data_IF_965621873671
#
_entry.id   IF_965621873671
#
_cell.length_a   1.000
_cell.length_b   1.000
_cell.length_c   1.000
_cell.angle_alpha   90.00
_cell.angle_beta   90.00
_cell.angle_gamma   90.00
#
_symmetry.space_group_name_H-M   'P 1'
#
loop_
_entity.id
_entity.type
_entity.pdbx_description
1 polymer ?
#
# COMPACT_ATOMS: atom_id res chain seq x y z
N UNK A 1 -1.86 -16.03 14.32
CA UNK A 1 -2.55 -14.75 13.04
C UNK A 1 -1.35 -13.88 13.38
N UNK A 2 -1.77 -12.94 12.08
CA UNK A 2 -0.99 -12.06 11.77
C UNK A 2 -0.34 -10.98 13.13
N UNK A 3 1.17 -10.46 12.78
CA UNK A 3 1.36 -8.98 13.77
C UNK A 3 0.65 -8.44 13.30
N UNK A 4 0.50 -6.90 14.40
CA UNK A 4 -0.04 -5.54 13.88
C UNK A 4 1.00 -5.29 13.18
N UNK A 5 0.50 -4.19 12.12
CA UNK A 5 1.95 -3.40 11.10
C UNK A 5 0.95 -2.12 11.22
N UNK A 6 1.62 -0.90 11.51
CA UNK A 6 1.78 0.20 10.59
C UNK A 6 2.29 1.01 9.45
N UNK A 7 2.04 1.73 8.60
CA UNK A 7 2.29 1.88 7.72
C UNK A 7 2.65 3.42 7.48
N UNK A 8 3.57 3.71 6.98
CA UNK A 8 4.10 5.42 7.18
C UNK A 8 4.76 5.66 5.59
N UNK A 9 4.47 7.09 5.06
CA UNK A 9 4.96 7.34 4.01
C UNK A 9 5.67 8.61 4.15
N UNK A 10 6.65 9.36 3.52
CA UNK A 10 7.29 9.98 3.04
C UNK A 10 6.64 11.31 2.77
N UNK A 11 6.32 12.68 3.42
CA UNK A 11 5.92 13.63 2.78
C UNK A 11 6.87 14.82 2.70
N UNK A 12 7.05 14.98 2.01
CA UNK A 12 8.07 16.61 1.24
C UNK A 12 7.67 17.37 1.64
N UNK A 13 8.19 18.60 2.90
CA UNK A 13 8.48 19.89 3.00
C UNK A 13 8.04 20.82 1.29
N UNK A 14 7.42 21.86 1.57
CA UNK A 14 6.68 22.86 0.25
C UNK A 14 7.93 23.10 -0.37
N UNK A 15 7.81 22.63 -1.76
CA UNK A 15 8.79 22.92 -2.43
C UNK A 15 10.10 21.53 -2.54
N UNK A 16 10.44 20.49 -2.04
CA UNK A 16 11.44 19.58 -1.33
C UNK A 16 11.03 18.62 -2.52
N UNK A 17 12.10 18.19 -3.52
CA UNK A 17 11.26 16.94 -4.02
C UNK A 17 11.99 15.79 -3.80
N UNK A 18 11.20 15.14 -3.78
CA UNK A 18 11.73 13.08 -3.50
C UNK A 18 12.98 13.04 -4.36
N UNK A 19 13.82 12.31 -3.63
CA UNK A 19 15.19 11.83 -4.27
C UNK A 19 15.38 10.73 -3.66
N UNK A 20 16.47 9.62 -4.22
CA UNK A 20 16.74 8.27 -3.12
C UNK A 20 17.77 8.52 -2.07
N UNK A 21 18.38 10.04 -1.80
CA UNK A 21 19.34 10.71 -0.57
C UNK A 21 18.21 10.20 0.60
N UNK A 22 16.87 10.15 0.32
CA UNK A 22 15.78 10.29 1.28
C UNK A 22 15.94 8.26 1.71
N UNK A 23 15.69 7.83 0.90
CA UNK A 23 15.47 6.54 1.22
C UNK A 23 16.73 6.00 1.50
N UNK A 24 18.07 6.30 1.33
CA UNK A 24 18.99 6.22 2.11
C UNK A 24 19.25 6.38 3.26
N UNK A 25 19.09 7.42 3.64
CA UNK A 25 19.30 8.41 5.00
C UNK A 25 18.05 7.39 5.74
N UNK A 26 16.88 7.58 5.68
CA UNK A 26 15.82 6.46 6.35
C UNK A 26 16.69 5.06 6.72
N UNK A 27 17.26 4.13 5.64
CA UNK A 27 17.85 2.92 5.50
C UNK A 27 18.62 3.09 7.15
N UNK A 28 19.76 4.59 6.82
CA UNK A 28 20.74 4.10 7.39
C UNK A 28 19.97 4.62 8.97
N UNK A 29 18.83 5.10 9.38
CA UNK A 29 18.43 5.08 10.66
C UNK A 29 18.10 4.17 10.98
N UNK A 30 17.44 2.84 10.43
CA UNK A 30 17.08 1.85 10.70
C UNK A 30 18.58 1.04 11.57
N UNK A 31 19.65 1.25 10.76
CA UNK A 31 20.43 0.59 10.99
C UNK A 31 21.25 1.36 12.73
N UNK A 32 21.16 2.68 12.61
CA UNK A 32 21.58 3.25 13.60
C UNK A 32 20.87 3.09 14.96
N UNK A 33 19.44 2.65 14.69
CA UNK A 33 18.71 2.35 15.68
C UNK A 33 18.81 0.82 16.24
N UNK A 34 19.78 0.28 15.40
CA UNK A 34 20.55 -1.46 15.78
C UNK A 34 19.52 -1.88 14.73
N UNK A 35 19.02 -1.96 13.92
CA UNK A 35 18.41 -2.68 12.90
C UNK A 35 19.65 -3.80 12.04
N UNK A 36 18.77 -4.60 12.05
CA UNK A 36 19.78 -5.48 10.98
C UNK A 36 19.18 -5.78 10.06
N UNK A 37 20.09 -5.64 8.96
CA UNK A 37 19.29 -6.09 7.23
C UNK A 37 19.28 -7.30 7.21
N UNK A 38 18.11 -7.65 7.17
CA UNK A 38 17.20 -8.97 6.60
C UNK A 38 16.82 -9.30 5.30
N UNK A 39 17.36 -8.91 4.42
CA UNK A 39 16.89 -9.18 2.71
C UNK A 39 16.20 -7.71 1.88
N UNK A 40 15.05 -8.37 1.16
CA UNK A 40 14.51 -7.67 0.25
C UNK A 40 12.54 -7.66 0.55
N UNK A 41 12.31 -7.14 0.09
CA UNK A 41 10.90 -7.28 0.06
C UNK A 41 10.37 -6.46 -0.93
N UNK A 42 9.13 -6.95 -1.57
CA UNK A 42 8.30 -6.46 -2.52
C UNK A 42 6.74 -6.85 -2.84
N UNK A 43 5.90 -5.77 -2.68
CA UNK A 43 4.59 -6.04 -2.43
C UNK A 43 4.18 -4.93 -3.86
N UNK A 44 2.66 -5.50 -4.32
CA UNK A 44 2.54 -4.67 -5.69
C UNK A 44 0.95 -4.58 -5.58
N UNK A 45 0.59 -2.94 -6.15
CA UNK A 45 -0.69 -3.04 -6.03
C UNK A 45 -0.71 -2.32 -7.29
N UNK A 46 -2.20 -2.80 -7.70
CA UNK A 46 -2.98 -2.74 -9.39
C UNK A 46 -3.75 -2.11 -9.41
N UNK A 47 -4.00 -1.10 -9.75
CA UNK A 47 -5.34 -0.63 -10.35
C UNK A 47 -5.96 -1.07 -12.05
N UNK A 48 -7.29 -1.62 -11.46
CA UNK A 48 -8.22 -2.16 -12.60
C UNK A 48 -9.19 -1.55 -12.99
N UNK A 49 -9.72 -1.33 -14.08
CA UNK A 49 -10.64 -0.66 -14.15
C UNK A 49 -11.65 -1.73 -15.26
N UNK A 50 -13.11 -1.77 -15.03
CA UNK A 50 -13.97 -2.85 -15.64
C UNK A 50 -13.64 -2.68 -17.38
N UNK A 51 -13.60 -3.70 -18.12
CA UNK A 51 -13.77 -3.91 -19.60
C UNK A 51 -15.24 -3.06 -19.45
N UNK A 52 -15.58 -2.31 -20.52
CA UNK A 52 -17.04 -2.25 -21.22
C UNK A 52 -17.28 -3.24 -22.41
N UNK A 53 -18.19 -4.52 -22.19
CA UNK A 53 -18.45 -5.49 -23.25
C UNK A 53 -19.20 -4.55 -24.90
N UNK A 54 -18.31 -3.48 -25.55
CA UNK A 54 -19.25 -3.16 -26.82
C UNK A 54 -20.03 -4.35 -27.25
N UNK A 55 -21.45 -4.95 -27.56
CA UNK A 55 -21.58 -5.24 -28.12
C UNK A 55 -21.07 -5.47 -29.51
N UNK A 56 -20.56 -6.27 -30.12
CA UNK A 56 -20.15 -6.32 -31.66
C UNK A 56 -21.61 -6.89 -32.36
N UNK A 57 -22.55 -6.39 -32.68
CA UNK A 57 -23.45 -6.01 -33.76
C UNK A 57 -24.90 -5.09 -33.57
N UNK A 58 -24.30 -3.82 -34.13
CA UNK A 58 -25.31 -2.94 -35.24
C UNK A 58 -25.18 -1.83 -35.39
N UNK A 59 -24.76 -1.99 -36.93
CA UNK A 59 -24.85 -0.59 -38.00
C UNK A 59 -25.81 -0.02 -37.70
N UNK A 60 -25.98 1.63 -37.15
CA UNK A 60 -27.05 2.09 -36.68
C UNK A 60 -26.89 3.61 -35.54
N UNK A 61 -26.70 4.84 -36.10
CA UNK A 61 -26.87 5.57 -36.07
C UNK A 61 -27.99 6.06 -34.70
N UNK A 62 -27.51 5.98 -33.45
CA UNK A 62 -28.56 6.56 -32.62
C UNK A 62 -27.79 6.96 -31.54
N UNK A 63 -27.71 8.15 -30.56
CA UNK A 63 -27.00 8.33 -29.45
C UNK A 63 -27.74 7.41 -28.50
N UNK A 64 -27.03 6.75 -27.91
CA UNK A 64 -28.08 6.01 -26.85
C UNK A 64 -26.74 5.64 -25.94
N UNK A 65 -27.14 6.70 -24.13
CA UNK A 65 -26.06 6.62 -22.99
C UNK A 65 -26.20 5.41 -22.81
N UNK A 66 -24.81 4.73 -22.96
CA UNK A 66 -24.14 3.39 -22.64
C UNK A 66 -24.82 3.15 -21.30
N UNK A 67 -25.37 2.17 -21.10
CA UNK A 67 -26.15 1.98 -19.21
C UNK A 67 -24.99 0.82 -19.05
N UNK A 68 -23.90 1.29 -18.34
CA UNK A 68 -22.82 0.50 -17.61
C UNK A 68 -24.16 0.15 -16.10
N UNK A 69 -23.88 -1.62 -16.64
CA UNK A 69 -24.74 -2.24 -15.21
C UNK A 69 -24.46 -1.37 -14.25
N UNK A 70 -25.46 -1.01 -13.33
CA UNK A 70 -24.93 -0.28 -12.24
C UNK A 70 -24.32 -0.97 -10.77
N UNK A 71 -24.29 -2.59 -11.21
CA UNK A 71 -23.65 -3.20 -10.22
C UNK A 71 -22.20 -3.79 -10.41
N UNK A 72 -21.67 -3.35 -11.89
CA UNK A 72 -19.74 -3.22 -11.26
C UNK A 72 -18.88 -2.37 -10.76
N UNK A 73 -18.34 -2.79 -10.44
CA UNK A 73 -17.36 -1.33 -9.46
C UNK A 73 -16.61 -0.68 -10.49
N UNK A 74 -16.37 0.36 -10.52
CA UNK A 74 -16.13 1.74 -11.22
C UNK A 74 -14.28 1.26 -11.04
N UNK A 75 -13.70 1.21 -10.27
CA UNK A 75 -12.38 0.80 -9.64
C UNK A 75 -12.35 0.07 -8.83
N UNK A 76 -11.52 -0.80 -8.60
CA UNK A 76 -10.72 -2.42 -7.85
C UNK A 76 -9.15 -2.31 -7.75
N UNK A 77 -9.09 -2.37 -6.61
CA UNK A 77 -7.60 -2.17 -6.22
C UNK A 77 -7.03 -3.49 -5.85
N UNK A 78 -6.38 -4.05 -7.17
CA UNK A 78 -5.25 -5.43 -6.22
C UNK A 78 -4.28 -5.40 -5.51
N UNK A 79 -3.82 -5.88 -4.24
CA UNK A 79 -2.82 -5.97 -3.58
C UNK A 79 -2.34 -7.43 -3.48
N UNK A 80 -0.78 -7.34 -3.79
CA UNK A 80 -0.45 -8.48 -3.60
C UNK A 80 0.84 -8.66 -2.54
N UNK A 81 0.88 -9.43 -1.41
CA UNK A 81 1.49 -8.87 -0.53
C UNK A 81 2.63 -10.03 -0.17
N UNK A 82 4.14 -9.38 0.21
CA UNK A 82 5.03 -10.01 -0.17
C UNK A 82 5.60 -11.31 1.48
N UNK A 83 4.14 -11.30 2.23
CA UNK A 83 4.88 -12.37 3.33
C UNK A 83 3.27 -13.41 2.61
N UNK A 84 3.16 -12.87 1.86
CA UNK A 84 1.61 -13.82 1.25
C UNK A 84 1.42 -13.74 0.25
N UNK A 85 2.35 -14.42 -0.71
CA UNK A 85 1.98 -14.90 -2.40
C UNK A 85 1.44 -15.80 -2.21
N UNK A 86 0.94 -16.51 -1.62
CA UNK A 86 -0.30 -17.39 -2.18
C UNK A 86 -1.74 -16.44 -2.05
N UNK A 87 -1.66 -15.42 -1.70
CA UNK A 87 -3.24 -14.82 -1.56
C UNK A 87 -3.17 -13.22 -2.53
N UNK A 88 -4.37 -12.93 -2.49
CA UNK A 88 -4.43 -11.46 -3.16
C UNK A 88 -5.53 -11.19 -2.83
N UNK A 89 -5.61 -9.60 -2.64
CA UNK A 89 -6.60 -8.93 -1.77
C UNK A 89 -7.28 -8.12 -2.87
N UNK A 90 -8.13 -7.90 -3.15
CA UNK A 90 -9.43 -7.05 -3.72
C UNK A 90 -10.13 -5.85 -3.16
N UNK A 91 -9.53 -5.00 -3.66
CA UNK A 91 -10.27 -4.18 -2.50
C UNK A 91 -10.92 -3.43 -3.71
N UNK A 92 -12.21 -2.98 -3.19
CA UNK A 92 -13.36 -1.59 -3.63
C UNK A 92 -13.59 -0.78 -3.07
N UNK A 93 -13.02 0.29 -3.05
CA UNK A 93 -12.81 1.69 -1.91
C UNK A 93 -14.21 2.34 -1.92
N UNK A 94 -14.75 2.66 -3.27
CA UNK A 94 -16.31 2.81 -3.08
C UNK A 94 -17.15 2.46 -2.03
N UNK A 95 -17.14 0.77 -2.17
CA UNK A 95 -17.78 0.13 -1.06
C UNK A 95 -17.40 -0.16 0.18
N UNK A 96 -15.73 0.30 0.27
CA UNK A 96 -15.34 0.21 1.55
C UNK A 96 -15.50 -1.04 1.78
N UNK A 97 -15.18 -2.30 1.02
CA UNK A 97 -14.96 -3.64 0.63
C UNK A 97 -13.45 -4.08 0.60
N UNK A 98 -13.18 -5.26 0.82
CA UNK A 98 -12.32 -6.17 0.97
C UNK A 98 -12.12 -7.62 0.80
N UNK A 99 -11.84 -7.82 -0.01
CA UNK A 99 -12.13 -9.31 -0.63
C UNK A 99 -10.40 -9.73 -0.89
N UNK A 100 -10.52 -11.39 -0.07
CA UNK A 100 -9.14 -12.02 0.24
C UNK A 100 -9.54 -13.16 -1.31
N UNK A 101 -8.64 -13.25 -1.81
CA UNK A 101 -8.71 -14.68 -2.99
C UNK A 101 -7.44 -14.85 -2.98
N UNK A 102 -7.57 -16.06 -3.73
CA UNK A 102 -5.96 -16.59 -4.34
C UNK A 102 -5.43 -16.38 -5.48
N UNK A 103 -4.30 -16.56 -5.34
CA UNK A 103 -2.93 -15.88 -6.34
C UNK A 103 -3.37 -15.79 -7.43
N UNK A 104 -4.29 -17.01 -8.18
CA UNK A 104 -4.65 -16.98 -9.33
C UNK A 104 -5.99 -16.00 -10.04
N UNK A 105 -6.50 -14.80 -8.49
CA UNK A 105 -7.41 -13.76 -9.10
C UNK A 105 -7.43 -12.98 -10.35
N UNK A 106 -6.00 -12.70 -10.31
CA UNK A 106 -6.09 -11.58 -11.19
C UNK A 106 -6.13 -12.68 -12.76
N UNK A 107 -5.47 -13.49 -12.80
CA UNK A 107 -5.37 -14.18 -13.75
C UNK A 107 -6.79 -14.99 -14.70
N UNK A 108 -7.57 -15.33 -13.34
CA UNK A 108 -9.26 -15.31 -13.60
C UNK A 108 -10.11 -13.92 -13.88
N UNK A 109 -9.77 -12.61 -13.49
CA UNK A 109 -10.26 -11.48 -13.87
C UNK A 109 -9.97 -11.27 -15.58
N UNK A 110 -8.64 -11.42 -15.46
CA UNK A 110 -8.20 -11.32 -17.06
C UNK A 110 -9.07 -12.17 -17.91
N UNK A 111 -9.03 -13.70 -17.88
CA UNK A 111 -9.66 -14.45 -18.96
C UNK A 111 -11.07 -14.23 -19.01
N UNK A 112 -11.56 -13.81 -18.07
CA UNK A 112 -13.27 -13.11 -18.03
C UNK A 112 -13.25 -11.74 -18.88
N UNK A 113 -12.02 -11.15 -19.09
CA UNK A 113 -11.88 -9.79 -19.37
C UNK A 113 -12.57 -9.21 -18.57
N UNK A 114 -12.97 -9.26 -17.47
CA UNK A 114 -14.12 -8.47 -16.85
C UNK A 114 -13.03 -7.00 -16.22
N UNK A 115 -12.08 -7.16 -15.90
CA UNK A 115 -11.39 -6.00 -15.68
C UNK A 115 -9.72 -5.84 -15.84
N UNK A 116 -9.45 -4.95 -16.58
CA UNK A 116 -7.88 -4.57 -17.38
C UNK A 116 -7.02 -4.12 -16.61
N UNK A 117 -6.14 -4.15 -15.93
CA UNK A 117 -4.81 -3.50 -15.44
C UNK A 117 -4.45 -2.34 -16.29
N UNK A 118 -4.96 -1.65 -15.38
CA UNK A 118 -4.19 -0.01 -16.16
C UNK A 118 -2.76 0.36 -15.72
N UNK A 119 -2.26 0.66 -14.37
CA UNK A 119 -1.52 0.83 -13.69
C UNK A 119 -1.16 -0.05 -12.26
N UNK A 120 0.21 -0.41 -12.49
CA UNK A 120 1.07 -1.36 -11.15
C UNK A 120 2.22 -0.89 -10.79
N UNK A 121 2.07 -0.40 -9.83
CA UNK A 121 2.73 0.04 -8.82
C UNK A 121 3.58 -0.72 -7.96
N UNK A 122 5.16 -0.81 -7.36
CA UNK A 122 5.83 -2.08 -6.49
C UNK A 122 6.36 -0.84 -5.43
N UNK A 123 5.61 -1.35 -4.44
CA UNK A 123 6.57 -0.95 -2.97
C UNK A 123 8.08 -1.90 -2.55
N UNK A 124 8.76 -1.68 -2.87
CA UNK A 124 9.76 -2.76 -3.19
C UNK A 124 11.26 -1.75 -1.90
N UNK A 125 12.13 -2.22 -1.09
CA UNK A 125 12.71 -2.22 -1.03
C UNK A 125 13.64 -2.83 0.29
N UNK A 126 14.40 -2.60 1.36
CA UNK A 126 14.84 -3.65 2.59
C UNK A 126 14.18 -4.01 3.90
N UNK A 127 14.25 -4.94 4.41
CA UNK A 127 13.79 -5.14 5.49
C UNK A 127 14.82 -5.10 6.17
N UNK A 128 14.39 -4.73 7.77
CA UNK A 128 15.69 -4.85 8.75
C UNK A 128 14.60 -5.24 10.03
N UNK A 129 15.63 -6.04 10.85
CA UNK A 129 15.52 -7.04 12.25
C UNK A 129 15.95 -5.88 13.24
N UNK A 130 14.85 -5.55 13.96
CA UNK A 130 15.15 -4.69 15.54
C UNK A 130 14.33 -5.17 16.80
N UNK A 131 14.73 -5.84 17.30
CA UNK A 131 14.50 -7.14 18.18
C UNK A 131 13.08 -7.42 18.22
N UNK A 132 11.65 -7.08 18.74
CA UNK A 132 10.56 -7.44 18.36
C UNK A 132 10.02 -7.02 17.44
N UNK A 133 10.43 -5.77 16.60
CA UNK A 133 10.10 -5.30 15.69
C UNK A 133 10.64 -5.57 13.80
N UNK A 134 10.40 -5.30 12.93
CA UNK A 134 10.15 -5.90 11.82
C UNK A 134 9.91 -3.87 10.91
N UNK A 135 10.70 -3.53 10.57
CA UNK A 135 10.81 -2.76 9.25
C UNK A 135 11.23 -2.94 7.99
N UNK A 136 10.28 -2.52 7.17
CA UNK A 136 10.49 -1.95 5.69
C UNK A 136 10.44 -0.80 4.91
N UNK A 137 11.75 -0.86 4.52
CA UNK A 137 11.85 0.40 4.55
C UNK A 137 12.42 0.36 2.62
N UNK A 138 10.92 0.94 2.25
CA UNK A 138 11.25 0.99 0.35
C UNK A 138 10.80 2.47 -0.58
N UNK A 139 10.60 2.15 -1.39
CA UNK A 139 10.34 3.41 -2.53
C UNK A 139 9.02 2.32 -3.34
N UNK A 140 7.86 3.78 -4.14
CA UNK A 140 7.23 3.18 -4.26
C UNK A 140 7.71 3.34 -5.98
N UNK A 141 7.55 2.59 -6.90
CA UNK A 141 7.62 2.80 -8.47
C UNK A 141 6.83 2.04 -9.52
N UNK A 142 6.22 2.60 -10.38
CA UNK A 142 5.62 2.09 -11.48
C UNK A 142 6.33 0.85 -11.92
N UNK A 143 5.53 -0.76 -12.18
CA UNK A 143 6.30 -1.50 -12.15
C UNK A 143 7.21 -1.91 -14.05
N UNK A 144 7.16 -0.35 -14.54
CA UNK A 144 7.46 -0.16 -16.10
C UNK A 144 8.54 0.66 -15.98
N UNK A 145 8.98 1.17 -14.33
CA UNK A 145 9.98 2.95 -14.90
C UNK A 145 10.25 2.48 -13.12
N UNK A 146 11.62 3.39 -13.33
CA UNK A 146 11.90 3.32 -12.28
C UNK A 146 12.27 4.93 -11.33
N UNK A 147 11.10 5.83 -11.86
CA UNK A 147 10.49 6.81 -11.65
C UNK A 147 9.80 7.06 -10.19
N UNK A 148 11.09 7.18 -9.03
CA UNK A 148 10.30 7.30 -7.80
C UNK A 148 8.84 7.78 -7.73
N UNK A 149 8.12 7.56 -7.15
CA UNK A 149 6.49 7.98 -6.37
C UNK A 149 6.50 8.05 -5.40
N UNK A 150 7.42 8.01 -4.14
CA UNK A 150 7.05 7.92 -2.75
C UNK A 150 8.32 6.87 -2.36
N UNK A 151 8.43 7.64 -0.70
CA UNK A 151 9.06 6.67 -0.29
C UNK A 151 8.13 5.58 0.75
N UNK A 152 7.92 5.01 1.35
CA UNK A 152 7.59 4.26 2.77
C UNK A 152 8.22 3.90 3.58
N UNK A 153 7.62 3.17 4.82
CA UNK A 153 8.23 2.69 5.95
C UNK A 153 6.66 2.03 6.38
N UNK A 154 7.03 0.53 6.75
CA UNK A 154 6.45 -0.67 7.46
C UNK A 154 6.95 -1.30 8.62
N UNK A 155 6.25 -0.77 9.74
CA UNK A 155 6.70 -1.37 10.98
C UNK A 155 5.87 -2.09 11.57
N UNK A 156 6.19 -3.57 11.62
CA UNK A 156 5.67 -4.96 12.19
C UNK A 156 5.62 -5.16 13.64
N UNK A 157 5.09 -5.39 14.54
CA UNK A 157 5.60 -5.68 15.80
C UNK A 157 5.14 -6.98 15.95
N UNK A 158 5.63 -8.07 16.50
CA UNK A 158 5.59 -9.42 16.38
C UNK A 158 4.96 -9.79 17.41
N UNK A 159 4.63 -9.40 18.75
CA UNK A 159 4.16 -10.01 20.02
C UNK A 159 2.80 -9.65 19.90
N UNK A 160 1.81 -8.77 18.98
CA UNK A 160 0.53 -8.55 19.25
C UNK A 160 0.32 -8.47 17.79
N UNK A 161 -1.23 -9.02 17.86
CA UNK A 161 -2.05 -8.72 16.52
C UNK A 161 -3.38 -8.10 16.78
N UNK A 162 -3.40 -7.32 18.52
CA UNK A 162 -4.57 -6.40 18.62
C UNK A 162 -4.11 -5.36 18.33
N UNK A 163 -4.52 -4.66 17.47
CA UNK A 163 -4.53 -3.08 17.46
C UNK A 163 -4.66 -2.30 18.54
N UNK A 164 -5.48 -2.48 19.20
CA UNK A 164 -5.59 -1.67 20.19
C UNK A 164 -4.50 -1.50 21.01
N UNK A 165 -4.45 -3.13 21.39
CA UNK A 165 -3.43 -3.06 22.74
C UNK A 165 -2.21 -2.89 22.26
N UNK A 166 -1.81 -2.75 20.84
CA UNK A 166 -0.34 -2.62 20.46
C UNK A 166 -0.01 -0.90 20.26
N UNK A 167 -1.23 -0.25 20.30
CA UNK A 167 -1.04 1.48 19.77
C UNK A 167 0.16 1.75 20.58
N UNK A 168 -0.19 1.93 21.71
CA UNK A 168 1.06 2.82 22.74
C UNK A 168 2.29 2.88 22.38
N UNK A 169 2.73 1.23 22.03
CA UNK A 169 4.15 0.87 22.19
C UNK A 169 4.57 0.90 20.20
N UNK A 170 3.57 1.02 19.14
CA UNK A 170 3.30 1.81 17.74
C UNK A 170 3.88 3.04 17.84
N UNK A 171 3.05 4.12 19.04
CA UNK A 171 3.42 5.30 18.92
C UNK A 171 4.76 5.48 19.52
N UNK A 172 5.35 4.90 20.47
CA UNK A 172 6.32 4.97 21.32
C UNK A 172 7.33 4.63 20.20
N UNK A 173 7.66 3.37 19.49
CA UNK A 173 8.29 3.44 18.21
C UNK A 173 8.42 4.33 17.46
N UNK A 174 6.95 4.99 16.67
CA UNK A 174 7.28 6.10 15.76
C UNK A 174 7.70 7.48 16.77
N UNK A 175 7.61 8.04 17.89
CA UNK A 175 8.52 8.82 18.26
C UNK A 175 9.72 9.13 18.08
N UNK A 176 10.60 7.44 18.61
CA UNK A 176 12.28 7.64 18.42
C UNK A 176 12.01 7.72 16.76
N UNK A 177 11.47 7.03 15.82
CA UNK A 177 11.75 6.68 14.85
C UNK A 177 11.91 8.30 14.07
N UNK A 178 10.98 9.28 14.34
CA UNK A 178 10.95 10.52 13.85
C UNK A 178 12.07 11.04 14.61
N UNK A 179 12.79 11.01 15.77
CA UNK A 179 13.36 11.89 16.57
C UNK A 179 14.79 11.56 15.63
N UNK A 180 14.90 10.54 15.51
CA UNK A 180 16.25 9.77 14.48
C UNK A 180 16.05 10.28 13.38
N UNK A 181 14.89 10.49 12.67
CA UNK A 181 15.07 10.80 11.03
C UNK A 181 14.87 12.36 11.58
N UNK A 182 14.81 12.99 12.29
CA UNK A 182 15.13 14.71 12.68
C UNK A 182 16.26 14.80 12.55
N UNK A 183 17.33 14.35 13.25
CA UNK A 183 18.76 14.24 13.30
C UNK A 183 19.25 14.00 11.48
N UNK A 184 19.06 13.97 10.96
CA UNK A 184 19.37 13.86 9.33
C UNK A 184 18.88 15.33 8.55
N UNK A 185 18.11 16.13 9.29
CA UNK A 185 17.63 17.38 8.78
C UNK A 185 17.24 16.95 7.22
N UNK A 186 16.36 15.92 7.07
CA UNK A 186 15.87 15.40 5.76
C UNK A 186 14.90 16.65 5.54
N UNK A 187 14.44 17.01 4.06
CA UNK A 187 13.30 18.00 4.08
C UNK A 187 12.19 17.35 3.53
N UNK A 188 11.32 16.93 4.73
CA UNK A 188 10.15 16.22 5.05
C UNK A 188 10.65 15.69 6.26
N UNK A 189 9.05 14.56 6.44
CA UNK A 189 9.19 13.83 7.45
C UNK A 189 7.89 12.47 7.04
N UNK A 190 7.83 11.44 7.98
CA UNK A 190 6.99 10.23 7.96
C UNK A 190 6.00 10.47 8.45
N UNK A 191 4.98 10.60 7.59
CA UNK A 191 3.45 10.42 8.50
C UNK A 191 3.08 9.17 8.66
N UNK A 192 2.51 8.56 9.86
CA UNK A 192 1.61 7.67 9.66
C UNK A 192 -0.08 7.42 9.16
N UNK A 193 -0.01 6.48 8.69
CA UNK A 193 -1.11 5.66 7.44
C UNK A 193 -2.28 5.86 8.54
N UNK A 194 -3.11 6.66 9.17
CA UNK A 194 -4.25 6.66 9.83
C UNK A 194 -5.56 5.86 9.17
N UNK A 195 -5.73 4.50 9.43
CA UNK A 195 -6.77 3.80 8.74
C UNK A 195 -7.92 3.26 9.74
N UNK A 196 -9.22 3.93 9.31
CA UNK A 196 -10.12 3.22 9.84
C UNK A 196 -10.79 1.74 9.42
N UNK A 197 -9.92 0.76 10.16
CA UNK A 197 -10.69 -0.32 9.85
C UNK A 197 -11.93 -0.95 9.94
N UNK A 198 -12.63 -0.47 10.82
CA UNK A 198 -14.22 -0.99 11.32
C UNK A 198 -14.86 -0.05 9.89
N UNK A 199 -14.76 0.83 9.36
CA UNK A 199 -15.47 1.42 7.77
C UNK A 199 -15.38 0.14 6.55
N UNK A 200 -14.13 -0.96 6.97
CA UNK A 200 -14.09 -2.14 6.25
C UNK A 200 -14.77 -3.41 6.54
N UNK A 201 -15.45 -3.26 7.93
CA UNK A 201 -16.01 -4.38 8.74
C UNK A 201 -14.82 -4.92 8.95
N UNK A 202 -13.58 -4.76 9.55
CA UNK A 202 -12.41 -5.02 10.27
C UNK A 202 -12.68 -5.01 11.64
N UNK A 203 -12.14 -6.08 12.36
CA UNK A 203 -12.64 -5.70 13.98
C UNK A 203 -10.98 -5.54 14.66
N UNK A 204 -10.56 -5.38 15.90
CA UNK A 204 -9.28 -5.22 16.30
C UNK A 204 -8.35 -5.86 15.81
N UNK A 205 -9.05 -7.55 15.85
CA UNK A 205 -8.11 -8.54 15.53
C UNK A 205 -7.32 -8.23 13.88
N UNK A 206 -5.80 -8.58 14.16
CA UNK A 206 -5.69 -7.49 12.96
C UNK A 206 -5.18 -9.03 11.79
N UNK A 207 -5.37 -8.46 10.92
CA UNK A 207 -5.18 -9.84 9.64
C UNK A 207 -4.38 -9.62 8.39
N UNK A 208 -4.67 -9.72 7.52
CA UNK A 208 -3.53 -9.21 6.37
C UNK A 208 -4.80 -8.61 5.10
N UNK A 209 -5.91 -8.55 5.26
CA UNK A 209 -6.88 -7.59 4.88
C UNK A 209 -6.38 -6.00 5.49
N UNK A 210 -6.55 -5.85 6.72
CA UNK A 210 -5.85 -4.85 7.23
C UNK A 210 -4.49 -4.54 6.61
N UNK A 211 -3.43 -5.08 6.26
CA UNK A 211 -2.24 -4.73 5.76
C UNK A 211 -3.14 -4.05 4.23
N UNK A 212 -3.42 -5.15 3.13
CA UNK A 212 -4.16 -4.46 2.29
C UNK A 212 -4.53 -3.60 2.46
N UNK A 213 -5.93 -2.90 3.06
CA UNK A 213 -6.39 -1.61 3.20
C UNK A 213 -5.36 -0.40 3.67
N UNK A 214 -4.40 -0.79 4.38
CA UNK A 214 -3.36 0.50 4.73
C UNK A 214 -2.87 0.49 3.66
N UNK A 215 -2.09 -0.10 2.95
CA UNK A 215 -1.23 -0.12 1.28
C UNK A 215 -2.24 0.52 0.32
N UNK A 216 -3.42 0.40 0.10
CA UNK A 216 -4.61 1.15 -0.75
C UNK A 216 -4.52 2.51 0.27
N UNK A 217 -5.08 2.53 1.03
CA UNK A 217 -4.51 4.30 1.99
C UNK A 217 -3.44 5.22 1.60
N UNK A 218 -2.34 4.34 1.92
CA UNK A 218 -1.01 4.81 1.61
C UNK A 218 -0.73 5.12 0.49
N UNK A 219 -1.39 4.73 -0.87
CA UNK A 219 -1.25 4.96 -2.11
C UNK A 219 -2.00 6.36 -2.75
N UNK A 220 -2.95 6.28 -1.63
CA UNK A 220 -4.07 7.07 -2.07
C UNK A 220 -3.38 8.34 -1.28
N UNK A 221 -2.72 8.58 -0.99
CA UNK A 221 -1.87 9.69 0.30
C UNK A 221 -0.85 9.95 -0.76
N UNK A 222 0.00 9.28 -1.17
CA UNK A 222 1.30 9.10 -2.62
C UNK A 222 0.90 9.89 -3.42
N UNK A 223 -0.09 9.20 -3.51
CA UNK A 223 -0.51 10.08 -4.75
C UNK A 223 -0.65 11.68 -4.99
N UNK A 224 -1.60 11.88 -3.43
CA UNK A 224 -1.95 13.30 -3.59
C UNK A 224 -0.93 14.00 -3.04
N UNK A 225 -0.17 13.65 -2.02
CA UNK A 225 1.00 13.97 -2.15
C UNK A 225 1.71 14.44 -3.32
N UNK A 226 2.13 13.95 -4.32
CA UNK A 226 2.81 14.75 -5.55
C UNK A 226 2.39 15.84 -6.51
N UNK A 227 0.64 15.51 -6.38
CA UNK A 227 0.15 16.75 -7.01
C UNK A 227 -0.13 18.54 -6.08
N UNK A 228 0.43 18.11 -5.14
CA UNK A 228 0.40 19.47 -4.31
C UNK A 228 1.93 20.20 -4.38
#
# INVERSE_FOLDING_TARGET
>A
MPPVKWLMHWHPNPGATLNSQILLEACACAETLGGVKDGRWKTSIIFYRPTTRDGASAGGAGQQQQQQHPDVPRELLGVALHERPGLYFSIVRAQRLVLQADAAFPQVMEKLQSYKARVALNFEGFQYQLGDFCLRIGKCVPNNSEALRGIMMEVEYYPLSSIEKSRAIMEDFFDIWQETVAKKSLPGHFIHVESNFSDYGLSDQYSFQHTAVQYAICLQQLMAAVRG
#
